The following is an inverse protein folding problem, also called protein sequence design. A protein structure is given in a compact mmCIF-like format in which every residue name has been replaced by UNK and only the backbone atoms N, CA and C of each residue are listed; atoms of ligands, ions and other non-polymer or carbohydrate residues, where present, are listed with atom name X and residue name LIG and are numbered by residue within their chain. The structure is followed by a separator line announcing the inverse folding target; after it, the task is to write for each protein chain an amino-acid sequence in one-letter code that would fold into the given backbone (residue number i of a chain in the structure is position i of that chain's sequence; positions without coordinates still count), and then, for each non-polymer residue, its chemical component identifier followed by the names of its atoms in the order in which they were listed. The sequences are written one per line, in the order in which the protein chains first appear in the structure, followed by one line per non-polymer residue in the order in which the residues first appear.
data_IF_910032871621
#
_entry.id   IF_910032871621
#
_cell.length_a   1.000
_cell.length_b   1.000
_cell.length_c   1.000
_cell.angle_alpha   90.00
_cell.angle_beta   90.00
_cell.angle_gamma   90.00
#
_symmetry.space_group_name_H-M   'P 1'
#
loop_
_entity.id
_entity.type
_entity.pdbx_description
1 polymer ?
#
# COMPACT_ATOMS: atom_id res chain seq x y z
N UNK A 1 29.19 -15.56 11.53
CA UNK A 1 29.31 -14.69 12.63
C UNK A 1 28.30 -13.36 12.24
N UNK A 2 27.00 -13.36 12.60
CA UNK A 2 26.03 -11.96 12.93
C UNK A 2 26.38 -10.54 13.60
N UNK A 3 26.73 -9.65 12.53
CA UNK A 3 26.79 -7.94 13.27
C UNK A 3 25.66 -7.73 13.28
N UNK A 4 25.47 -6.97 14.20
CA UNK A 4 23.94 -5.48 14.86
C UNK A 4 24.77 -4.01 14.69
N UNK A 5 24.53 -3.44 13.88
CA UNK A 5 24.61 -2.05 13.83
C UNK A 5 23.42 -1.56 14.87
N UNK A 6 24.04 -0.11 15.67
CA UNK A 6 22.66 0.27 16.28
C UNK A 6 22.71 1.44 15.97
N UNK A 7 21.95 2.16 15.64
CA UNK A 7 21.75 3.21 14.61
C UNK A 7 21.55 4.69 15.39
N UNK A 8 22.14 5.42 15.94
CA UNK A 8 22.45 6.62 16.65
C UNK A 8 21.14 7.66 16.61
N UNK A 9 20.60 7.97 15.52
CA UNK A 9 19.53 8.95 15.67
C UNK A 9 18.36 8.52 16.07
N UNK A 10 17.98 7.39 15.92
CA UNK A 10 16.49 6.67 16.09
C UNK A 10 16.25 6.25 17.65
N UNK A 11 15.64 6.70 18.12
CA UNK A 11 15.78 6.81 19.63
C UNK A 11 14.94 5.47 20.31
N UNK A 12 13.90 5.59 19.07
CA UNK A 12 12.75 4.60 19.75
C UNK A 12 12.56 3.23 19.24
N UNK A 13 11.20 2.27 19.80
CA UNK A 13 11.52 0.91 19.19
C UNK A 13 10.67 1.00 17.82
N UNK A 14 11.80 -0.31 16.85
CA UNK A 14 11.44 -0.01 15.30
C UNK A 14 10.19 -0.68 15.23
N UNK A 15 8.92 -0.38 14.75
CA UNK A 15 7.66 -0.75 14.58
C UNK A 15 7.10 -2.04 13.69
N UNK A 16 7.41 -1.68 12.56
CA UNK A 16 7.30 -1.97 11.26
C UNK A 16 8.20 -1.71 10.41
N UNK A 17 8.87 -2.71 9.42
CA UNK A 17 9.99 -2.18 8.26
C UNK A 17 9.36 -3.73 6.82
N UNK A 18 9.48 -2.81 6.10
CA UNK A 18 9.43 -3.71 4.60
C UNK A 18 10.59 -3.19 3.54
N UNK A 19 11.14 -3.99 2.46
CA UNK A 19 11.94 -4.36 1.68
C UNK A 19 11.43 -3.57 0.42
N UNK A 20 11.88 -2.63 -0.33
CA UNK A 20 11.81 -1.98 -1.63
C UNK A 20 11.55 -3.55 -2.12
N UNK A 21 10.85 -3.54 -3.28
CA UNK A 21 10.93 -5.08 -4.20
C UNK A 21 12.86 -4.92 -4.83
N UNK A 22 13.10 -3.80 -5.05
CA UNK A 22 14.26 -4.04 -6.39
C UNK A 22 15.90 -4.21 -4.80
N UNK A 23 15.29 -4.10 -3.99
CA UNK A 23 16.20 -4.52 -2.82
C UNK A 23 16.96 -2.97 -2.39
N UNK A 24 16.97 -1.87 -2.85
CA UNK A 24 17.87 -0.27 -2.87
C UNK A 24 17.50 0.37 -1.66
N UNK A 25 16.03 0.13 -1.01
CA UNK A 25 15.66 0.55 -0.12
C UNK A 25 15.00 -0.27 0.98
N UNK A 26 15.15 0.16 2.56
CA UNK A 26 14.47 -0.02 3.67
C UNK A 26 13.79 0.88 4.23
N UNK A 27 12.60 0.64 3.79
CA UNK A 27 11.30 1.38 4.82
C UNK A 27 11.35 1.08 6.30
N UNK A 28 10.79 1.96 7.32
CA UNK A 28 10.90 1.45 8.53
C UNK A 28 9.94 2.29 9.29
N UNK A 29 9.42 2.62 10.35
CA UNK A 29 8.66 3.12 10.70
C UNK A 29 8.81 3.05 12.49
N UNK A 30 8.92 3.84 13.38
CA UNK A 30 9.33 3.85 15.07
C UNK A 30 7.95 3.80 15.64
N UNK A 31 8.03 2.99 16.89
CA UNK A 31 6.46 3.21 17.98
C UNK A 31 6.45 4.54 18.00
N UNK A 32 5.48 5.17 18.40
CA UNK A 32 4.95 6.25 18.68
C UNK A 32 5.25 7.45 17.80
N UNK A 33 5.72 6.74 16.55
CA UNK A 33 6.23 8.22 15.48
C UNK A 33 5.05 7.81 14.21
N UNK A 34 4.58 9.47 13.74
CA UNK A 34 4.05 9.16 12.58
C UNK A 34 4.57 9.47 11.30
N UNK A 35 5.82 8.57 11.18
CA UNK A 35 6.60 8.94 9.96
C UNK A 35 7.31 7.43 9.90
N UNK A 36 7.78 7.72 8.22
CA UNK A 36 8.16 6.82 7.42
C UNK A 36 9.41 7.20 7.20
N UNK A 37 10.59 6.14 7.52
CA UNK A 37 11.46 6.33 7.40
C UNK A 37 12.33 5.85 5.95
N UNK A 38 13.48 5.62 5.66
CA UNK A 38 14.32 4.93 4.43
C UNK A 38 15.59 5.09 4.75
N UNK A 39 15.97 3.60 4.85
CA UNK A 39 17.32 3.46 4.32
C UNK A 39 17.84 3.20 3.20
N UNK A 40 18.90 3.98 2.33
CA UNK A 40 19.16 3.47 1.26
C UNK A 40 20.25 2.68 0.91
N UNK A 41 20.16 1.60 -0.17
CA UNK A 41 21.43 0.48 -0.02
C UNK A 41 21.79 1.03 -1.46
N UNK A 42 23.29 1.48 -1.53
CA UNK A 42 23.87 1.70 -2.85
C UNK A 42 24.79 0.62 -3.52
N UNK A 43 24.71 -0.64 -4.26
CA UNK A 43 25.41 -1.85 -4.11
C UNK A 43 26.58 -1.01 -5.20
N UNK A 44 27.72 -0.51 -4.63
CA UNK A 44 28.80 -0.31 -5.19
C UNK A 44 29.95 -1.62 -5.00
N UNK A 45 30.99 -2.06 -5.74
CA UNK A 45 31.29 -3.20 -5.69
C UNK A 45 32.71 -2.68 -4.87
N UNK A 46 32.70 -3.33 -3.87
CA UNK A 46 34.07 -3.22 -3.25
C UNK A 46 33.66 -2.19 -1.65
N UNK A 47 32.62 -2.03 -1.89
CA UNK A 47 32.11 -0.98 -0.39
C UNK A 47 31.16 -1.66 0.29
N UNK A 48 31.36 -2.38 1.26
CA UNK A 48 30.02 -3.00 2.17
C UNK A 48 29.64 -1.79 3.54
N UNK A 49 29.68 -0.43 2.77
CA UNK A 49 29.27 0.24 4.10
C UNK A 49 27.43 0.20 3.71
N UNK A 50 27.04 0.17 4.50
CA UNK A 50 25.24 -0.18 4.88
C UNK A 50 25.16 1.66 4.17
N UNK A 51 23.78 1.77 4.59
CA UNK A 51 23.12 3.04 4.83
C UNK A 51 24.08 4.17 5.66
N UNK A 52 24.15 5.66 5.70
CA UNK A 52 24.90 6.46 6.92
C UNK A 52 23.98 7.36 7.66
N UNK A 53 22.34 7.25 7.41
CA UNK A 53 21.49 7.65 7.63
C UNK A 53 20.01 7.28 7.11
N UNK A 54 18.92 6.88 7.82
CA UNK A 54 17.63 7.25 7.83
C UNK A 54 17.32 8.44 7.72
N UNK A 55 16.41 8.64 6.71
CA UNK A 55 15.76 9.74 5.72
C UNK A 55 14.14 9.66 5.85
N UNK A 56 13.80 10.56 5.92
CA UNK A 56 11.73 10.81 6.49
C UNK A 56 11.76 10.94 5.03
N UNK A 57 10.35 9.44 4.32
CA UNK A 57 10.06 9.59 3.25
C UNK A 57 8.76 9.97 2.65
N UNK A 58 8.17 9.92 4.27
CA UNK A 58 6.65 10.38 4.55
C UNK A 58 6.43 10.54 5.68
N UNK A 59 5.63 11.77 6.03
CA UNK A 59 5.07 12.04 6.89
C UNK A 59 3.04 11.33 7.38
N UNK A 60 2.92 11.05 7.91
CA UNK A 60 1.35 10.82 7.94
C UNK A 60 0.98 11.35 9.56
N UNK A 61 1.34 12.06 9.63
CA UNK A 61 0.86 13.28 10.75
C UNK A 61 -0.54 13.49 10.99
N UNK A 62 -1.28 13.39 12.17
CA UNK A 62 -3.06 13.25 12.14
C UNK A 62 -3.45 14.82 11.92
N UNK A 63 -4.50 14.37 10.83
CA UNK A 63 -5.29 15.95 9.86
C UNK A 63 -6.69 15.71 10.19
N UNK A 64 -6.77 16.65 10.57
CA UNK A 64 -8.38 16.53 10.68
C UNK A 64 -9.21 17.37 9.34
N UNK A 65 -10.35 16.64 8.40
CA UNK A 65 -11.06 17.80 7.70
C UNK A 65 -12.07 17.29 8.10
N UNK A 66 -12.66 19.23 8.44
CA UNK A 66 -14.06 19.44 8.59
C UNK A 66 -14.86 18.92 6.98
N UNK A 67 -15.77 17.74 7.47
CA UNK A 67 -16.69 18.04 6.31
C UNK A 67 -18.27 18.12 6.27
N UNK A 68 -19.23 18.60 5.78
CA UNK A 68 -20.74 18.78 5.90
C UNK A 68 -21.27 17.39 7.03
N UNK A 69 -20.57 16.33 6.30
CA UNK A 69 -21.00 15.25 6.87
C UNK A 69 -20.23 14.50 8.26
N UNK A 70 -19.44 15.29 8.82
CA UNK A 70 -18.61 15.33 10.13
C UNK A 70 -16.98 15.35 9.61
N UNK A 71 -16.17 15.20 10.31
CA UNK A 71 -14.92 15.67 11.02
C UNK A 71 -14.62 14.11 10.25
N UNK A 72 -13.75 14.17 9.52
CA UNK A 72 -12.76 13.22 8.91
C UNK A 72 -11.14 13.60 9.45
N UNK A 73 -10.88 12.02 10.01
CA UNK A 73 -9.47 12.04 10.29
C UNK A 73 -8.78 11.52 9.19
N UNK A 74 -7.26 11.85 9.10
CA UNK A 74 -6.57 10.80 8.21
C UNK A 74 -5.11 11.33 8.72
N UNK A 75 -4.28 9.94 8.99
CA UNK A 75 -3.15 10.06 9.32
C UNK A 75 -3.07 9.52 10.58
N UNK A 76 -1.98 9.06 11.49
CA UNK A 76 -1.98 8.52 12.75
C UNK A 76 -0.71 7.76 13.08
N UNK A 77 -0.73 6.69 14.21
CA UNK A 77 0.65 6.28 14.55
C UNK A 77 0.41 4.84 13.39
N UNK A 78 1.39 4.82 12.86
CA UNK A 78 1.59 3.93 11.58
C UNK A 78 2.05 2.09 12.05
N UNK A 79 1.23 1.23 11.82
CA UNK A 79 1.02 0.01 12.39
C UNK A 79 1.58 -0.81 11.78
N UNK A 80 1.95 -0.99 10.35
CA UNK A 80 2.32 -1.90 9.57
C UNK A 80 2.47 -1.16 8.15
N UNK A 81 3.46 -1.57 6.86
CA UNK A 81 3.68 -1.02 5.65
C UNK A 81 3.70 -2.68 4.77
N UNK A 82 3.52 -2.36 3.87
CA UNK A 82 3.78 -3.50 2.91
C UNK A 82 3.40 -2.91 1.42
N UNK A 83 4.79 -2.89 0.35
CA UNK A 83 4.95 -3.16 -0.84
C UNK A 83 4.08 -3.90 -1.68
N UNK A 84 3.77 -3.22 -2.97
CA UNK A 84 3.16 -4.21 -4.21
C UNK A 84 4.57 -5.01 -4.38
N UNK A 85 4.51 -6.07 -5.08
CA UNK A 85 5.87 -6.90 -5.67
C UNK A 85 6.20 -5.71 -7.08
N UNK A 86 5.54 -5.45 -7.28
CA UNK A 86 5.94 -4.00 -8.38
C UNK A 86 6.92 -2.92 -7.80
N UNK A 87 6.67 -2.73 -6.61
CA UNK A 87 7.16 -1.63 -6.24
C UNK A 87 6.24 -0.06 -6.87
N UNK A 88 5.21 -0.20 -7.07
CA UNK A 88 4.59 0.55 -7.48
C UNK A 88 3.26 0.98 -6.59
N UNK A 89 3.11 0.47 -5.43
CA UNK A 89 2.41 0.75 -4.25
C UNK A 89 2.77 0.48 -3.18
N UNK A 90 2.88 1.12 -2.28
CA UNK A 90 3.10 1.03 -0.39
C UNK A 90 1.83 1.24 0.41
N UNK A 91 1.45 -0.04 1.15
CA UNK A 91 -0.10 -0.04 1.84
C UNK A 91 0.65 0.10 3.19
N UNK A 92 -0.29 1.11 4.05
CA UNK A 92 -0.14 1.59 5.04
C UNK A 92 -0.95 1.47 6.18
N UNK A 93 -0.33 0.42 7.19
CA UNK A 93 -1.78 0.86 8.09
C UNK A 93 -1.51 1.28 9.25
N UNK A 94 -2.74 2.08 9.47
CA UNK A 94 -2.74 2.83 10.90
C UNK A 94 -3.53 2.20 11.73
N UNK A 95 -2.95 2.73 13.04
CA UNK A 95 -3.57 1.70 14.61
C UNK A 95 -4.40 3.13 14.44
N UNK A 96 -6.41 2.52 14.55
CA UNK A 96 -7.18 3.19 16.10
C UNK A 96 -8.04 3.65 14.79
N UNK A 97 -7.49 4.19 13.24
CA UNK A 97 -8.58 4.94 13.05
C UNK A 97 -9.39 3.83 12.17
N UNK A 98 -10.64 4.33 12.07
CA UNK A 98 -11.73 3.99 11.46
C UNK A 98 -12.44 4.72 10.19
N UNK A 99 -11.24 5.03 9.31
CA UNK A 99 -11.34 6.30 7.97
C UNK A 99 -10.43 6.28 7.23
N UNK A 100 -9.98 4.89 7.23
CA UNK A 100 -9.05 3.99 6.13
C UNK A 100 -10.07 3.78 4.47
N UNK A 101 -9.44 3.74 3.68
CA UNK A 101 -9.85 3.34 2.41
C UNK A 101 -9.95 1.67 2.43
N UNK A 102 -9.66 0.78 2.84
CA UNK A 102 -9.78 -0.18 3.27
C UNK A 102 -9.96 -0.37 4.34
N UNK A 103 -11.81 -0.58 4.88
CA UNK A 103 -12.26 -0.94 6.25
C UNK A 103 -12.51 -2.12 6.48
N UNK A 104 -12.59 -2.96 7.71
CA UNK A 104 -12.72 -4.27 7.99
C UNK A 104 -14.44 -3.43 8.53
N UNK A 105 -15.02 -5.03 9.10
CA UNK A 105 -16.36 -4.86 9.75
C UNK A 105 -16.10 -4.00 10.98
N UNK A 106 -17.24 -3.04 11.80
CA UNK A 106 -17.25 -2.22 12.85
C UNK A 106 -16.83 -2.94 13.98
N UNK A 107 -15.43 -2.34 14.54
CA UNK A 107 -14.79 -2.97 15.49
C UNK A 107 -13.56 -4.08 15.52
N UNK A 108 -13.75 -4.76 13.74
CA UNK A 108 -12.54 -5.48 14.12
C UNK A 108 -11.31 -4.71 13.21
N UNK A 109 -10.32 -5.24 14.07
CA UNK A 109 -9.34 -4.68 13.72
C UNK A 109 -8.27 -5.36 12.82
N UNK A 110 -7.61 -4.46 12.18
CA UNK A 110 -6.49 -5.21 11.18
C UNK A 110 -5.42 -5.50 12.03
N UNK A 111 -4.78 -7.02 11.74
CA UNK A 111 -3.91 -7.07 12.59
C UNK A 111 -2.44 -7.59 11.51
N UNK A 112 -2.49 -8.25 10.36
CA UNK A 112 -1.77 -8.59 9.34
C UNK A 112 -2.04 -7.82 8.00
N UNK A 113 -1.52 -7.54 7.28
CA UNK A 113 -1.81 -7.34 5.58
C UNK A 113 -0.22 -7.52 4.71
N UNK A 114 -0.43 -8.09 3.92
CA UNK A 114 0.30 -8.75 2.93
C UNK A 114 -0.31 -8.65 1.24
N UNK A 115 0.48 -8.25 0.58
CA UNK A 115 0.01 -8.03 -0.93
C UNK A 115 0.87 -9.81 -1.64
N UNK A 116 0.01 -10.42 -2.46
CA UNK A 116 -0.20 -11.49 -3.29
C UNK A 116 1.24 -11.33 -4.35
N UNK A 117 2.12 -11.85 -3.97
CA UNK A 117 3.05 -11.92 -4.85
C UNK A 117 3.40 -12.28 -6.17
N UNK A 118 1.95 -12.61 -6.61
CA UNK A 118 2.28 -13.13 -8.11
C UNK A 118 0.82 -12.93 -8.77
N UNK A 119 -0.11 -11.82 -8.26
CA UNK A 119 -1.72 -11.61 -9.09
C UNK A 119 -1.09 -11.12 -10.52
N UNK A 120 -1.09 -11.54 -11.22
CA UNK A 120 -1.12 -10.87 -12.97
C UNK A 120 -2.21 -10.07 -13.12
N UNK A 121 -3.35 -9.58 -12.64
CA UNK A 121 -4.47 -8.44 -12.97
C UNK A 121 -4.03 -7.39 -12.34
N UNK A 122 -2.84 -7.24 -11.04
CA UNK A 122 -2.29 -5.82 -10.22
C UNK A 122 -1.63 -6.26 -9.21
N UNK A 123 -2.52 -5.50 -8.25
CA UNK A 123 -1.87 -6.15 -6.98
C UNK A 123 -3.11 -6.48 -6.18
N UNK A 124 -2.76 -7.63 -5.06
CA UNK A 124 -3.88 -8.05 -4.61
C UNK A 124 -3.54 -7.55 -3.01
N UNK A 125 -4.07 -6.92 -2.31
CA UNK A 125 -3.86 -6.77 -0.76
C UNK A 125 -4.41 -7.60 -0.19
N UNK A 126 -3.73 -8.79 1.29
CA UNK A 126 -4.46 -9.16 1.68
C UNK A 126 -4.53 -8.71 2.94
N UNK A 127 -5.90 -8.94 4.02
CA UNK A 127 -5.35 -8.43 5.30
C UNK A 127 -6.14 -9.30 6.35
N UNK A 128 -5.70 -9.49 7.29
CA UNK A 128 -6.11 -10.20 8.31
C UNK A 128 -6.68 -9.66 9.36
N UNK A 129 -7.78 -9.64 9.67
CA UNK A 129 -9.06 -8.96 10.95
C UNK A 129 -8.90 -9.70 11.84
N UNK A 130 -8.68 -9.18 13.35
CA UNK A 130 -9.13 -9.66 14.74
C UNK A 130 -9.95 -10.52 14.61
N UNK A 131 -11.37 -10.14 13.94
CA UNK A 131 -12.74 -11.14 14.02
C UNK A 131 -12.40 -12.27 13.55
N UNK A 132 -11.30 -12.59 12.86
CA UNK A 132 -10.82 -14.26 12.14
C UNK A 132 -11.05 -13.84 11.03
N UNK A 133 -11.56 -13.02 10.28
CA UNK A 133 -11.78 -12.92 8.86
C UNK A 133 -10.68 -12.50 8.04
N UNK A 134 -10.46 -12.25 7.07
CA UNK A 134 -9.47 -12.46 5.79
C UNK A 134 -10.35 -11.84 4.78
N UNK A 135 -9.76 -10.61 4.16
CA UNK A 135 -9.92 -10.17 2.70
C UNK A 135 -9.14 -9.56 1.88
N UNK A 136 -10.00 -10.01 0.49
CA UNK A 136 -8.76 -9.49 -0.47
C UNK A 136 -9.25 -8.32 -1.34
N UNK A 137 -8.10 -7.35 -1.03
CA UNK A 137 -8.91 -6.15 -2.26
C UNK A 137 -7.91 -6.13 -3.39
N UNK A 138 -8.56 -6.21 -4.19
CA UNK A 138 -7.90 -6.12 -5.76
C UNK A 138 -7.54 -4.62 -6.37
N UNK A 139 -6.44 -4.59 -6.82
CA UNK A 139 -5.95 -3.00 -6.98
C UNK A 139 -5.18 -3.30 -8.68
N UNK A 140 -6.40 -2.68 -9.48
CA UNK A 140 -6.32 -3.44 -10.68
C UNK A 140 -5.49 -1.86 -11.35
N UNK A 141 -4.35 -2.82 -12.17
CA UNK A 141 -4.14 -1.09 -13.19
C UNK A 141 -4.04 -1.34 -14.27
N UNK A 142 -5.92 0.02 -14.68
CA UNK A 142 -5.65 0.71 -15.89
C UNK A 142 -4.21 0.94 -16.29
N UNK A 143 -3.72 0.04 -17.48
CA UNK A 143 -2.61 -0.37 -18.44
C UNK A 143 -3.60 1.52 -19.53
N UNK A 144 -3.30 2.58 -19.14
CA UNK A 144 -3.90 3.65 -20.28
C UNK A 144 -2.71 3.32 -21.91
N UNK A 145 -3.25 2.04 -21.87
CA UNK A 145 -2.63 2.21 -23.25
C UNK A 145 -2.57 3.67 -24.44
N UNK A 146 -1.00 4.07 -24.15
CA UNK A 146 -0.81 4.99 -25.02
C UNK A 146 -1.18 4.68 -26.73
N UNK A 147 -2.16 5.23 -27.13
CA UNK A 147 -2.83 4.71 -28.59
C UNK A 147 -1.67 5.02 -29.40
N UNK A 148 -0.61 3.83 -30.12
CA UNK A 148 0.44 3.60 -30.98
C UNK A 148 -0.22 4.78 -32.42
N UNK A 149 -0.10 5.76 -32.68
CA UNK A 149 -0.77 6.64 -33.09
C UNK A 149 0.48 5.76 -34.95
N UNK A 150 -0.52 5.20 -35.78
CA UNK A 150 -0.59 5.10 -36.96
C UNK A 150 -0.11 6.08 -37.41
N UNK A 151 0.75 5.51 -38.82
CA UNK A 151 1.12 6.24 -39.49
C UNK A 151 0.35 7.33 -40.32
N UNK A 152 -1.24 6.70 -40.05
CA UNK A 152 -2.47 8.02 -40.64
C UNK A 152 -3.07 8.04 -39.18
N UNK A 153 -2.82 9.99 -39.05
CA UNK A 153 -3.52 10.28 -37.94
C UNK A 153 -4.95 10.31 -37.70
N UNK A 154 -5.20 8.82 -37.17
CA UNK A 154 -7.21 8.47 -36.61
C UNK A 154 -6.87 7.85 -35.82
N UNK A 155 -7.43 8.71 -34.50
CA UNK A 155 -7.48 8.07 -33.51
C UNK A 155 -8.38 6.59 -33.21
N UNK A 156 -8.02 5.28 -33.14
CA UNK A 156 -9.37 4.12 -33.43
C UNK A 156 -9.72 4.12 -31.97
N UNK A 157 -10.55 4.45 -31.41
CA UNK A 157 -11.09 3.87 -30.27
C UNK A 157 -10.58 2.74 -29.54
N UNK A 158 -10.00 2.66 -28.06
CA UNK A 158 -9.66 1.23 -27.57
C UNK A 158 -11.03 0.67 -27.57
N UNK A 159 -11.14 -0.90 -27.97
CA UNK A 159 -12.19 -1.40 -28.56
C UNK A 159 -11.74 -2.25 -26.46
N UNK A 160 -12.80 -1.22 -25.50
CA UNK A 160 -12.90 -2.13 -24.09
C UNK A 160 -14.36 -3.11 -24.50
N UNK A 161 -13.49 -4.30 -24.19
CA UNK A 161 -14.24 -5.83 -23.91
C UNK A 161 -13.30 -6.39 -22.76
N UNK A 162 -13.18 -5.98 -21.40
CA UNK A 162 -13.67 -6.81 -20.69
C UNK A 162 -14.51 -6.16 -18.81
N UNK A 163 -15.30 -7.25 -18.98
CA UNK A 163 -16.74 -6.86 -18.41
C UNK A 163 -16.29 -7.18 -16.90
N UNK A 164 -16.14 -5.86 -15.65
CA UNK A 164 -15.81 -5.90 -14.16
C UNK A 164 -16.63 -7.21 -13.83
N UNK A 165 -17.44 -7.94 -14.62
CA UNK A 165 -18.35 -9.04 -14.19
C UNK A 165 -17.21 -10.87 -14.42
N UNK A 166 -16.78 -10.79 -15.06
CA UNK A 166 -16.12 -11.55 -15.61
C UNK A 166 -15.21 -12.32 -15.00
N UNK A 167 -14.53 -11.59 -13.94
CA UNK A 167 -13.55 -11.97 -12.52
C UNK A 167 -14.51 -12.32 -11.46
N UNK A 168 -15.66 -11.70 -11.32
CA UNK A 168 -16.71 -11.85 -9.82
C UNK A 168 -16.84 -13.43 -9.93
N UNK A 169 -16.30 -14.14 -11.40
CA UNK A 169 -16.96 -15.76 -11.08
C UNK A 169 -16.61 -16.49 -11.03
N UNK A 170 -15.38 -16.91 -10.69
CA UNK A 170 -14.01 -17.18 -10.17
C UNK A 170 -14.04 -16.66 -8.20
N UNK A 171 -15.61 -17.87 -7.88
CA UNK A 171 -15.79 -18.38 -6.50
C UNK A 171 -14.68 -19.07 -5.71
N UNK A 172 -13.44 -18.52 -5.42
CA UNK A 172 -12.79 -18.42 -3.93
C UNK A 172 -12.49 -17.64 -3.31
N UNK A 173 -12.85 -17.66 -2.30
CA UNK A 173 -12.94 -17.19 -0.66
C UNK A 173 -14.22 -16.08 -0.61
N UNK A 174 -15.36 -16.99 -0.27
CA UNK A 174 -16.50 -16.67 1.11
C UNK A 174 -17.44 -15.66 0.39
N UNK A 175 -18.64 -15.75 0.28
CA UNK A 175 -19.55 -14.79 -0.35
C UNK A 175 -19.96 -14.30 1.12
N UNK A 176 -19.78 -13.04 1.54
CA UNK A 176 -21.24 -12.01 1.79
C UNK A 176 -20.45 -10.93 1.41
N UNK A 177 -21.54 -10.16 0.70
CA UNK A 177 -21.84 -9.37 -0.13
C UNK A 177 -21.85 -7.86 1.13
N UNK A 178 -22.04 -6.34 0.18
CA UNK A 178 -21.09 -5.75 -0.68
C UNK A 178 -20.35 -4.36 0.49
N UNK A 179 -19.61 -3.67 -0.10
CA UNK A 179 -18.86 -2.72 -0.02
C UNK A 179 -18.08 -2.23 -1.18
N UNK A 180 -18.89 -1.71 -1.81
CA UNK A 180 -18.43 -0.51 -3.00
C UNK A 180 -17.71 -0.08 -2.63
N UNK A 181 -16.17 -0.40 -3.08
CA UNK A 181 -14.84 0.74 -2.91
C UNK A 181 -15.38 1.39 -3.61
N UNK A 182 -15.59 3.16 -3.69
CA UNK A 182 -16.29 4.46 -4.25
C UNK A 182 -14.72 4.87 -4.96
N UNK A 183 -14.16 4.17 -5.87
CA UNK A 183 -12.63 5.30 -6.82
C UNK A 183 -14.13 6.25 -7.19
N UNK A 184 -13.82 7.48 -6.39
CA UNK A 184 -14.32 8.36 -7.16
C UNK A 184 -13.99 8.98 -8.61
N UNK A 185 -14.48 8.62 -9.58
CA UNK A 185 -14.47 9.26 -10.92
C UNK A 185 -15.31 11.02 -10.93
N UNK A 186 -14.94 11.63 -10.56
CA UNK A 186 -15.66 12.79 -10.94
C UNK A 186 -15.34 13.67 -12.50
N UNK A 187 -15.94 13.32 -13.11
CA UNK A 187 -16.50 14.11 -14.20
C UNK A 187 -17.22 15.09 -14.19
N UNK A 188 -16.39 15.98 -14.96
CA UNK A 188 -16.63 17.56 -14.99
C UNK A 188 -18.27 18.00 -15.29
#
# INVERSE_FOLDING_TARGET
MWTCERWPCIKGRCQSGCWSPDGSRLLFTVQGETVIYALTFTNTPGTSKGPHAAVVVADLSETTFNTPDGDIVVGGEIQSLAWDPRGERLAVLLKGITSGFVQGEPGAEPRLMQFHPNFRHGALLTVCWSSGRITHVPFYFLSASIPRLGPSGSPTLPHVQERPADFANQSLFTESTPWRALCSERKK
#
